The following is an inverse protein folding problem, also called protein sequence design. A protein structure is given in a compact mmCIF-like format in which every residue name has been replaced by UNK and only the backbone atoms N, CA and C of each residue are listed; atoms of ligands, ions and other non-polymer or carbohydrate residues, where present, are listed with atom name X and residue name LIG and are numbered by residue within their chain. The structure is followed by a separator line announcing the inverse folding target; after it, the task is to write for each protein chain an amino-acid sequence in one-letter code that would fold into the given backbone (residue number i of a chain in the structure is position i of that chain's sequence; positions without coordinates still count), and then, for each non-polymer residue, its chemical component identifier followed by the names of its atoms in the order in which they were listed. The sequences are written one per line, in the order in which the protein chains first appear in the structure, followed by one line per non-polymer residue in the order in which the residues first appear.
data_IF_333894711679
#
_entry.id   IF_333894711679
#
_cell.length_a   1.000
_cell.length_b   1.000
_cell.length_c   1.000
_cell.angle_alpha   90.00
_cell.angle_beta   90.00
_cell.angle_gamma   90.00
#
_symmetry.space_group_name_H-M   'P 1'
#
loop_
_entity.id
_entity.type
_entity.pdbx_description
1 polymer ?
#
# COMPACT_ATOMS: atom_id res chain seq x y z
N UNK A 1 15.10 -1.82 12.66
CA UNK A 1 14.41 -1.81 11.23
C UNK A 1 12.75 -1.20 11.82
N UNK A 2 11.87 -0.57 11.01
CA UNK A 2 10.97 -0.17 11.35
C UNK A 2 10.17 0.21 10.74
N UNK A 3 8.89 -0.77 10.69
CA UNK A 3 7.70 -0.55 9.85
C UNK A 3 6.68 0.39 9.65
N UNK A 4 6.51 1.23 8.73
CA UNK A 4 5.55 2.10 8.58
C UNK A 4 4.19 1.70 8.05
N UNK A 5 3.07 2.10 8.72
CA UNK A 5 1.98 1.81 8.23
C UNK A 5 1.30 3.20 7.66
N UNK A 6 1.22 3.50 6.50
CA UNK A 6 0.81 4.43 5.80
C UNK A 6 -0.56 4.11 4.70
N UNK A 7 -1.79 4.86 5.56
CA UNK A 7 -3.28 4.95 5.18
C UNK A 7 -3.81 5.46 4.29
N UNK A 8 -4.53 5.19 3.70
CA UNK A 8 -5.60 5.96 2.20
C UNK A 8 -6.28 7.47 2.42
N UNK A 9 -6.99 7.09 1.36
CA UNK A 9 -7.73 8.83 1.77
C UNK A 9 -9.23 8.61 2.72
N UNK A 10 -9.75 9.29 3.29
CA UNK A 10 -10.91 10.01 3.96
C UNK A 10 -10.74 8.54 5.50
N UNK A 11 -9.66 8.62 6.21
CA UNK A 11 -9.11 8.19 6.77
C UNK A 11 -8.78 9.12 8.28
N UNK A 12 -9.01 9.15 9.46
CA UNK A 12 -8.84 10.10 10.61
C UNK A 12 -8.96 9.44 11.59
N UNK A 13 -7.43 9.74 12.64
CA UNK A 13 -7.80 8.37 13.91
C UNK A 13 -7.63 6.95 13.35
N UNK A 14 -8.41 6.00 14.02
CA UNK A 14 -8.14 4.74 13.76
C UNK A 14 -8.01 4.55 12.17
N UNK A 15 -6.95 4.29 11.53
CA UNK A 15 -6.89 3.12 10.29
C UNK A 15 -7.37 1.44 10.24
N UNK A 16 -8.60 1.61 9.06
CA UNK A 16 -8.05 -0.39 9.28
C UNK A 16 -6.89 -0.64 9.14
N UNK A 17 -5.92 -0.09 8.47
CA UNK A 17 -4.30 -0.62 8.37
C UNK A 17 -3.77 -1.10 9.50
N UNK A 18 -4.06 -0.35 10.69
CA UNK A 18 -3.49 -0.56 12.34
C UNK A 18 -3.90 -2.00 12.68
N UNK A 19 -4.99 -2.07 12.38
CA UNK A 19 -5.59 -3.60 12.57
C UNK A 19 -4.72 -4.41 12.19
N UNK A 20 -3.37 -4.37 11.26
CA UNK A 20 -1.81 -5.36 11.45
C UNK A 20 -1.14 -5.40 12.28
N UNK A 21 -1.11 -4.22 13.36
CA UNK A 21 0.06 -4.14 14.46
C UNK A 21 -0.06 -5.42 15.51
N UNK A 22 -1.00 -6.03 15.58
CA UNK A 22 -0.98 -7.39 16.45
C UNK A 22 -0.26 -8.41 15.77
N UNK A 23 -0.39 -8.69 14.43
CA UNK A 23 0.57 -9.69 13.32
C UNK A 23 2.15 -9.33 13.40
N UNK A 24 2.63 -8.12 13.89
CA UNK A 24 4.06 -7.50 13.02
C UNK A 24 4.77 -7.52 14.60
N UNK A 25 4.55 -8.81 15.65
CA UNK A 25 5.32 -8.31 16.66
C UNK A 25 6.70 -8.47 16.23
N UNK A 26 7.81 -7.75 17.56
CA UNK A 26 9.19 -7.31 17.46
C UNK A 26 9.77 -6.44 16.07
N UNK A 27 8.83 -5.61 15.79
CA UNK A 27 9.06 -4.74 14.66
C UNK A 27 8.53 -2.93 15.64
N UNK A 28 9.16 -2.13 15.14
CA UNK A 28 8.96 -1.22 15.65
C UNK A 28 8.17 -0.63 14.71
N UNK A 29 6.72 -0.20 15.37
CA UNK A 29 5.51 -0.19 14.11
C UNK A 29 5.06 1.21 14.11
N UNK A 30 5.47 1.92 13.41
CA UNK A 30 4.94 3.49 13.08
C UNK A 30 3.71 3.84 12.57
N UNK A 31 2.78 4.55 12.89
CA UNK A 31 1.35 4.75 12.10
C UNK A 31 1.30 6.31 12.19
N UNK A 32 1.72 7.01 11.22
CA UNK A 32 1.98 8.43 11.10
C UNK A 32 0.45 9.38 10.46
N UNK A 33 -0.44 9.91 11.30
CA UNK A 33 -1.46 10.30 11.08
C UNK A 33 -1.12 11.20 10.40
N UNK A 34 -1.35 12.02 9.62
CA UNK A 34 -1.57 13.07 8.59
C UNK A 34 -3.04 12.95 8.33
N UNK A 35 -4.16 13.20 8.73
CA UNK A 35 -5.05 13.50 9.01
C UNK A 35 -5.78 13.25 7.69
N UNK A 36 -7.47 13.71 7.44
CA UNK A 36 -7.91 14.02 6.69
C UNK A 36 -7.32 14.35 5.09
N UNK A 37 -7.51 13.16 4.04
CA UNK A 37 -7.60 13.86 2.54
C UNK A 37 -8.23 13.55 2.09
N UNK A 38 -8.96 14.91 1.35
CA UNK A 38 -10.20 14.78 0.14
C UNK A 38 -9.72 14.08 -1.18
N UNK A 39 -10.34 13.38 -1.66
CA UNK A 39 -9.58 12.87 -2.93
C UNK A 39 -9.94 13.87 -4.23
N UNK A 40 -9.78 14.82 -3.78
CA UNK A 40 -9.89 15.95 -5.03
C UNK A 40 -8.51 16.69 -5.11
N UNK A 41 -7.45 16.97 -4.01
CA UNK A 41 -6.85 17.40 -3.63
C UNK A 41 -5.46 16.38 -3.39
N UNK A 42 -5.40 15.39 -3.38
CA UNK A 42 -4.76 14.47 -3.34
C UNK A 42 -3.10 14.59 -4.02
N UNK A 43 -3.09 14.91 -5.19
CA UNK A 43 -1.59 15.43 -5.26
C UNK A 43 -0.86 15.94 -4.75
N UNK A 44 -1.22 17.66 -4.37
CA UNK A 44 -0.93 18.47 -3.90
C UNK A 44 -0.46 17.95 -2.10
N UNK A 45 -1.60 17.23 -1.44
CA UNK A 45 -1.51 16.82 -0.33
C UNK A 45 -0.48 15.83 0.06
N UNK A 46 -0.56 15.08 -1.27
CA UNK A 46 0.66 14.20 -0.98
C UNK A 46 1.98 14.18 -0.98
N UNK A 47 2.37 15.28 -2.18
CA UNK A 47 3.68 15.77 -1.82
C UNK A 47 4.20 16.22 -0.72
N UNK A 48 2.85 17.05 0.02
CA UNK A 48 3.20 17.90 1.83
C UNK A 48 3.63 16.43 2.81
N UNK A 49 2.49 15.39 2.22
CA UNK A 49 2.85 14.08 3.34
C UNK A 49 4.24 13.59 3.46
N UNK A 50 4.46 13.50 1.89
CA UNK A 50 5.87 13.10 1.99
C UNK A 50 7.14 13.58 1.83
N UNK A 51 6.68 14.79 1.69
CA UNK A 51 8.24 15.98 2.75
C UNK A 51 8.20 15.71 4.24
N UNK A 52 6.78 15.48 4.67
CA UNK A 52 6.87 15.87 6.18
C UNK A 52 7.33 13.93 6.88
N UNK A 53 6.85 12.94 5.99
CA UNK A 53 7.30 11.81 6.30
C UNK A 53 8.75 11.57 5.82
N UNK A 54 9.14 11.86 4.63
CA UNK A 54 10.70 11.43 4.53
C UNK A 54 11.83 11.56 5.53
N UNK A 55 11.93 12.66 6.51
CA UNK A 55 12.91 12.78 7.61
C UNK A 55 12.50 11.31 8.90
N UNK A 56 11.45 10.87 8.58
CA UNK A 56 11.39 9.69 9.84
C UNK A 56 11.08 8.21 9.09
N UNK A 57 11.80 7.73 7.93
CA UNK A 57 11.39 6.64 7.20
C UNK A 57 13.00 7.06 6.73
N UNK A 58 13.92 5.65 7.82
CA UNK A 58 15.63 5.60 7.50
C UNK A 58 15.94 4.51 6.25
N UNK A 59 17.03 4.44 6.01
CA UNK A 59 17.67 3.37 5.10
C UNK A 59 17.41 2.15 5.68
N UNK A 60 16.59 0.75 4.97
CA UNK A 60 16.04 -0.44 5.58
C UNK A 60 14.73 -0.84 5.84
N UNK A 61 14.59 0.32 6.76
CA UNK A 61 12.69 0.46 6.82
C UNK A 61 11.79 -0.37 5.61
N UNK A 62 10.86 -1.05 6.36
CA UNK A 62 9.68 -1.26 5.62
C UNK A 62 8.16 -0.27 5.71
N UNK A 63 7.96 -0.17 4.38
CA UNK A 63 6.18 0.68 4.32
C UNK A 63 5.36 -0.76 4.21
N UNK A 64 4.34 -0.51 4.87
CA UNK A 64 3.06 -1.24 4.38
C UNK A 64 2.28 0.28 3.98
N UNK A 65 1.40 0.30 2.92
CA UNK A 65 0.81 1.00 2.55
C UNK A 65 -0.72 0.39 2.32
N UNK A 66 -1.82 1.14 1.66
CA UNK A 66 -3.46 1.12 1.34
C UNK A 66 -3.66 2.18 1.06
N UNK A 67 -4.50 1.85 -0.15
CA UNK A 67 -5.05 2.87 -1.56
C UNK A 67 -4.07 3.96 -1.57
N UNK A 68 -4.27 4.99 -1.45
CA UNK A 68 -3.67 6.53 -1.86
C UNK A 68 -2.45 6.39 -0.92
N UNK A 69 -2.45 5.50 0.03
CA UNK A 69 -1.35 5.56 0.99
C UNK A 69 -0.23 4.60 0.22
N UNK A 70 0.01 3.80 -0.82
CA UNK A 70 0.70 3.68 -1.91
C UNK A 70 1.39 4.66 -2.47
N UNK A 71 0.48 5.77 -2.88
CA UNK A 71 1.04 6.42 -3.70
C UNK A 71 2.17 7.48 -3.02
N UNK A 72 2.17 7.58 -1.98
CA UNK A 72 2.47 8.37 -0.54
C UNK A 72 3.68 7.53 -0.82
N UNK A 73 4.03 6.12 -0.38
CA UNK A 73 4.56 5.13 -0.31
C UNK A 73 6.11 4.87 -1.55
N UNK A 74 5.20 4.92 -2.80
CA UNK A 74 5.83 5.00 -4.21
C UNK A 74 6.56 6.42 -4.12
N UNK A 75 6.09 7.91 -4.14
CA UNK A 75 6.67 9.23 -3.91
C UNK A 75 7.55 9.24 -3.14
N UNK A 76 7.80 8.25 -2.02
CA UNK A 76 8.97 8.42 -0.80
C UNK A 76 10.34 7.44 -1.72
N UNK A 77 9.94 6.56 -2.21
CA UNK A 77 10.79 5.36 -3.07
C UNK A 77 11.13 6.68 -4.21
N UNK A 78 10.71 7.28 -4.59
CA UNK A 78 11.26 8.10 -6.15
C UNK A 78 11.96 8.96 -5.63
N UNK A 79 11.92 9.70 -4.55
CA UNK A 79 12.81 10.88 -3.85
C UNK A 79 14.02 10.17 -2.98
N UNK A 80 13.76 8.75 -2.98
CA UNK A 80 14.95 8.09 -2.82
C UNK A 80 15.20 7.48 -1.20
N UNK A 81 14.51 7.20 -0.93
CA UNK A 81 14.18 6.22 0.47
C UNK A 81 14.60 5.17 -0.02
N UNK A 82 15.50 4.63 0.30
CA UNK A 82 15.78 2.98 0.31
C UNK A 82 15.31 2.24 1.61
N UNK A 83 14.66 1.63 1.00
CA UNK A 83 13.74 0.60 1.55
C UNK A 83 14.09 -0.75 1.50
N UNK A 84 13.96 -1.70 2.92
CA UNK A 84 14.48 -3.12 2.85
C UNK A 84 13.20 -3.89 2.10
N UNK A 85 11.91 -3.33 2.10
CA UNK A 85 10.40 -3.71 1.37
C UNK A 85 9.71 -2.55 1.15
N UNK A 86 8.51 -3.09 0.43
CA UNK A 86 7.08 -2.53 0.47
C UNK A 86 6.14 -3.33 0.33
N UNK A 87 4.84 -3.12 1.10
CA UNK A 87 3.58 -3.85 0.94
C UNK A 87 2.66 -3.30 0.45
N UNK A 88 2.17 -3.40 -0.46
CA UNK A 88 0.82 -2.43 -1.23
C UNK A 88 -0.29 -3.28 -1.35
N UNK A 89 -1.29 -2.90 -0.61
CA UNK A 89 -2.60 -3.47 -0.15
C UNK A 89 -3.82 -2.53 -1.06
N UNK A 90 -4.60 -3.28 -2.41
CA UNK A 90 -5.52 -2.31 -3.13
C UNK A 90 -4.79 -1.03 -3.44
N UNK A 91 -3.64 -0.94 -4.20
CA UNK A 91 -2.80 0.12 -4.79
C UNK A 91 -3.61 1.07 -5.43
N UNK A 92 -4.10 2.21 -5.06
CA UNK A 92 -4.33 3.23 -5.80
C UNK A 92 -3.03 3.92 -6.94
N UNK A 93 -2.64 2.88 -7.61
CA UNK A 93 -1.39 3.08 -8.94
C UNK A 93 -2.00 2.77 -9.69
N UNK A 94 -0.83 3.45 -10.59
CA UNK A 94 -0.91 2.53 -12.35
C UNK A 94 -0.42 1.60 -12.18
N UNK A 95 -0.73 0.33 -12.85
CA UNK A 95 -0.07 -1.11 -13.12
C UNK A 95 1.21 -1.16 -13.64
N UNK A 96 1.58 -0.38 -14.21
CA UNK A 96 3.37 -0.40 -15.13
C UNK A 96 4.01 0.33 -14.12
N UNK A 97 3.97 0.72 -13.08
CA UNK A 97 4.91 2.22 -12.24
C UNK A 97 6.15 1.17 -12.51
N UNK A 98 7.31 2.11 -12.93
CA UNK A 98 8.83 1.58 -13.16
C UNK A 98 9.19 2.83 -11.49
N UNK A 99 10.68 2.00 -11.48
CA UNK A 99 12.24 2.83 -10.79
C UNK A 99 12.35 2.81 -8.88
N UNK A 100 11.67 1.63 -9.19
CA UNK A 100 12.23 0.83 -7.66
C UNK A 100 13.30 0.74 -7.48
N UNK A 101 14.32 1.32 -7.85
CA UNK A 101 15.63 1.57 -7.60
C UNK A 101 16.37 1.27 -6.01
N UNK A 102 15.69 1.94 -4.88
CA UNK A 102 15.76 1.79 -3.59
C UNK A 102 15.22 1.00 -2.47
N UNK A 103 14.03 -0.34 -3.40
CA UNK A 103 13.56 -0.99 -2.44
C UNK A 103 14.40 -2.45 -3.02
N UNK A 104 14.25 -3.32 -1.99
CA UNK A 104 14.44 -4.37 -2.12
C UNK A 104 13.38 -6.04 -2.76
N UNK A 105 12.72 -5.47 -2.37
CA UNK A 105 11.14 -6.10 -2.46
C UNK A 105 9.88 -5.49 -2.59
N UNK A 106 8.91 -5.95 -3.23
CA UNK A 106 7.40 -5.05 -3.18
C UNK A 106 6.29 -6.36 -3.37
N UNK A 107 5.48 -6.62 -2.65
CA UNK A 107 4.02 -7.21 -2.63
C UNK A 107 3.36 -6.26 -2.49
N UNK A 108 2.85 -7.38 -3.71
CA UNK A 108 1.35 -6.21 -4.15
C UNK A 108 0.07 -7.26 -4.14
N UNK A 109 -0.28 -6.80 -2.94
CA UNK A 109 -1.75 -6.76 -2.14
C UNK A 109 -2.88 -6.46 -3.49
N UNK A 110 -3.72 -7.40 -4.30
CA UNK A 110 -4.89 -7.13 -4.98
C UNK A 110 -5.72 -7.73 -5.06
N UNK A 111 -7.03 -7.60 -5.38
CA UNK A 111 -8.35 -8.29 -6.14
C UNK A 111 -9.34 -7.88 -6.89
N UNK A 112 -9.63 -8.60 -7.36
CA UNK A 112 -10.75 -8.37 -8.47
C UNK A 112 -12.14 -7.51 -8.34
N UNK A 113 -12.08 -7.36 -7.06
CA UNK A 113 -13.72 -6.85 -6.09
C UNK A 113 -13.34 -5.82 -6.31
N UNK A 114 -12.52 -4.72 -6.27
CA UNK A 114 -11.33 -3.51 -5.41
C UNK A 114 -12.15 -2.60 -6.62
N UNK A 115 -13.70 -1.99 -6.63
CA UNK A 115 -14.07 -1.37 -7.68
C UNK A 115 -13.88 0.30 -7.50
N UNK A 116 -12.85 0.33 -6.32
CA UNK A 116 -12.93 1.97 -5.71
C UNK A 116 -11.75 2.41 -6.87
N UNK A 117 -10.66 1.36 -7.19
CA UNK A 117 -9.40 1.81 -7.59
C UNK A 117 -9.71 1.97 -8.95
N UNK A 118 -10.89 0.95 -9.61
CA UNK A 118 -11.41 0.99 -10.83
C UNK A 118 -12.03 2.34 -11.41
N UNK A 119 -12.62 2.71 -10.49
CA UNK A 119 -13.98 3.90 -10.65
C UNK A 119 -12.67 4.81 -10.77
N UNK A 120 -11.87 5.05 -9.51
CA UNK A 120 -10.82 6.02 -9.51
C UNK A 120 -10.12 6.33 -10.77
N UNK A 121 -9.63 5.34 -11.27
CA UNK A 121 -8.67 5.35 -12.69
C UNK A 121 -9.69 5.64 -13.84
N UNK A 122 -11.20 5.41 -13.66
CA UNK A 122 -12.11 5.91 -14.83
C UNK A 122 -12.21 7.79 -14.37
N UNK A 123 -12.47 7.75 -13.71
CA UNK A 123 -12.95 9.30 -13.40
C UNK A 123 -10.98 10.10 -13.61
N UNK A 124 -9.91 9.49 -13.44
CA UNK A 124 -8.76 10.18 -13.79
C UNK A 124 -8.50 10.60 -15.56
N UNK A 125 -9.22 9.18 -16.18
CA UNK A 125 -9.35 9.41 -17.81
C UNK A 125 -9.98 10.49 -18.02
N UNK A 126 -11.51 10.50 -17.53
CA UNK A 126 -12.24 11.73 -18.23
C UNK A 126 -11.67 12.98 -17.59
N UNK A 127 -11.06 13.31 -16.82
CA UNK A 127 -10.15 14.76 -16.25
C UNK A 127 -11.11 15.19 -15.23
N UNK A 128 -12.09 14.55 -14.24
CA UNK A 128 -12.57 14.76 -13.51
C UNK A 128 -11.74 14.92 -12.12
N UNK A 129 -10.45 14.55 -12.11
CA UNK A 129 -9.46 14.49 -10.95
C UNK A 129 -8.67 14.51 -11.64
N UNK A 130 -6.98 15.17 -10.99
CA UNK A 130 -5.71 15.61 -11.36
C UNK A 130 -5.44 14.31 -11.13
N UNK A 131 -5.72 13.23 -10.68
CA UNK A 131 -5.61 12.20 -9.91
C UNK A 131 -4.58 11.07 -10.69
N UNK A 132 -3.25 10.74 -10.24
CA UNK A 132 -2.56 9.50 -11.19
C UNK A 132 -2.97 8.44 -10.15
N UNK A 133 -4.33 7.76 -10.10
CA UNK A 133 -4.93 6.27 -9.77
C UNK A 133 -4.98 5.76 -10.68
N UNK A 134 -4.30 4.65 -10.56
CA UNK A 134 -4.71 3.53 -11.22
C UNK A 134 -5.28 2.16 -10.84
N UNK A 135 -5.38 1.40 -11.01
CA UNK A 135 -5.92 0.04 -10.77
C UNK A 135 -5.23 -1.30 -10.81
N UNK A 136 -4.08 -0.52 -10.19
CA UNK A 136 -3.07 -1.96 -9.64
C UNK A 136 -3.91 -2.78 -8.21
N UNK A 137 -4.46 -1.67 -7.28
CA UNK A 137 -5.32 -2.61 -6.52
C UNK A 137 -6.55 -3.42 -6.79
N UNK A 138 -7.05 -3.27 -8.05
CA UNK A 138 -8.10 -4.05 -9.06
C UNK A 138 -7.18 -5.24 -9.28
N UNK A 139 -6.26 -4.93 -10.24
CA UNK A 139 -5.84 -5.84 -11.21
C UNK A 139 -4.41 -6.62 -10.94
N UNK A 140 -3.35 -5.75 -10.06
CA UNK A 140 -2.08 -5.98 -10.10
C UNK A 140 -1.27 -5.09 -10.59
N UNK A 141 0.21 -5.65 -10.36
CA UNK A 141 0.91 -5.14 -11.69
C UNK A 141 1.61 -6.05 -12.79
N UNK A 142 1.24 -5.09 -13.31
CA UNK A 142 1.57 -5.93 -14.85
C UNK A 142 3.10 -5.43 -15.78
N UNK A 143 4.06 -5.05 -14.62
CA UNK A 143 5.23 -4.74 -15.27
C UNK A 143 6.15 -5.72 -14.69
N UNK A 144 7.65 -5.81 -15.41
CA UNK A 144 8.45 -6.79 -15.36
C UNK A 144 9.34 -6.84 -14.59
N UNK A 145 9.16 -6.22 -13.25
CA UNK A 145 10.54 -5.88 -12.55
C UNK A 145 10.38 -7.26 -11.26
N UNK A 146 11.39 -7.83 -11.24
CA UNK A 146 11.96 -8.61 -10.54
C UNK A 146 11.67 -8.82 -8.83
N UNK A 147 11.44 -7.44 -8.88
CA UNK A 147 11.36 -7.36 -7.29
C UNK A 147 9.86 -7.29 -6.96
N UNK A 148 8.82 -7.01 -7.94
CA UNK A 148 7.72 -7.42 -7.30
C UNK A 148 7.06 -8.98 -7.83
N UNK A 149 6.36 -8.59 -6.84
CA UNK A 149 5.58 -10.11 -6.12
C UNK A 149 3.80 -9.69 -5.81
N UNK A 150 2.87 -10.10 -6.76
CA UNK A 150 1.60 -10.21 -6.90
C UNK A 150 1.08 -11.50 -5.90
N UNK A 151 -0.26 -11.09 -5.18
CA UNK A 151 -0.38 -11.53 -4.31
C UNK A 151 -2.27 -11.46 -4.59
N UNK A 152 -2.93 -12.30 -5.11
CA UNK A 152 -4.59 -12.07 -5.56
C UNK A 152 -4.85 -12.53 -3.59
N UNK A 153 -5.92 -11.68 -3.35
CA UNK A 153 -6.49 -11.83 -2.48
C UNK A 153 -7.58 -12.32 -3.03
N UNK A 154 -8.11 -12.39 -3.81
CA UNK A 154 -9.54 -13.58 -4.13
C UNK A 154 -9.18 -14.47 -4.80
N UNK A 155 -8.18 -14.90 -5.16
CA UNK A 155 -7.95 -16.50 -5.31
C UNK A 155 -6.40 -17.47 -4.55
N UNK A 156 -5.94 -16.55 -3.74
CA UNK A 156 -4.95 -17.30 -2.86
C UNK A 156 -5.85 -18.65 -2.01
N UNK A 157 -5.02 -19.37 -2.90
CA UNK A 157 -5.30 -20.72 -2.10
C UNK A 157 -5.22 -21.19 -0.65
N UNK A 158 -6.36 -21.36 0.38
CA UNK A 158 -6.29 -21.66 1.87
C UNK A 158 -6.55 -20.23 2.21
N UNK A 159 -7.01 -19.22 1.81
CA UNK A 159 -6.94 -17.78 2.45
C UNK A 159 -8.28 -17.57 2.13
N UNK A 160 -9.34 -16.50 3.50
CA UNK A 160 -10.45 -16.32 2.97
C UNK A 160 -10.39 -14.95 1.76
N UNK A 161 -11.38 -15.37 0.65
CA UNK A 161 -11.78 -14.47 -0.37
C UNK A 161 -11.67 -12.77 0.36
N UNK A 162 -10.61 -12.10 0.00
CA UNK A 162 -10.98 -10.12 -0.31
C UNK A 162 -11.90 -9.90 -1.39
N UNK A 163 -12.94 -9.26 -1.38
CA UNK A 163 -13.58 -8.81 -2.63
C UNK A 163 -13.85 -7.48 -2.49
N UNK A 164 -13.54 -6.34 -1.80
CA UNK A 164 -13.75 -4.99 -1.74
C UNK A 164 -12.44 -4.45 -1.85
N UNK A 165 -12.52 -2.98 -1.34
CA UNK A 165 -11.78 -1.88 -1.36
C UNK A 165 -10.84 -2.12 0.14
N UNK A 166 -11.43 -2.28 1.32
CA UNK A 166 -10.90 -2.27 2.84
C UNK A 166 -11.24 -3.15 3.23
N UNK A 167 -11.91 -4.52 2.55
CA UNK A 167 -11.89 -6.10 3.24
C UNK A 167 -11.24 -6.88 3.68
N UNK A 168 -9.58 -6.25 3.20
CA UNK A 168 -8.57 -6.76 3.95
C UNK A 168 -8.40 -6.60 5.00
N UNK A 169 -8.95 -5.60 6.16
CA UNK A 169 -8.59 -5.18 7.47
C UNK A 169 -9.47 -5.41 8.57
N UNK A 170 -10.96 -5.90 7.47
CA UNK A 170 -11.67 -6.99 8.47
C UNK A 170 -10.84 -7.66 9.49
N UNK A 171 -11.44 -7.70 10.99
CA UNK A 171 -11.61 -8.57 11.79
C UNK A 171 -11.04 -10.09 10.97
N UNK A 172 -11.97 -10.43 10.18
CA UNK A 172 -11.97 -12.15 9.54
C UNK A 172 -11.02 -12.10 8.95
N UNK A 173 -10.55 -11.16 7.67
CA UNK A 173 -9.87 -11.18 7.05
C UNK A 173 -8.20 -11.18 7.66
N UNK A 174 -8.28 -10.04 8.37
CA UNK A 174 -6.72 -10.30 9.34
C UNK A 174 -6.74 -11.27 10.26
N UNK A 175 -7.24 -12.44 10.86
CA UNK A 175 -6.63 -13.48 11.13
C UNK A 175 -5.90 -14.25 10.53
N UNK A 176 -6.22 -14.28 9.19
CA UNK A 176 -5.74 -15.10 8.57
C UNK A 176 -4.79 -14.56 7.13
N UNK A 177 -5.00 -13.09 6.77
CA UNK A 177 -4.11 -12.53 5.79
C UNK A 177 -2.68 -11.78 6.80
N UNK A 178 -3.10 -11.61 8.04
CA UNK A 178 -2.40 -11.00 8.86
C UNK A 178 -1.01 -11.82 9.41
N UNK A 179 -1.10 -12.97 10.03
CA UNK A 179 0.10 -13.71 9.87
C UNK A 179 0.60 -14.42 8.60
N UNK A 180 -0.04 -14.19 7.44
CA UNK A 180 0.35 -14.65 6.29
C UNK A 180 0.94 -13.97 5.49
N UNK A 181 0.90 -11.97 6.04
CA UNK A 181 1.57 -11.08 5.69
C UNK A 181 3.13 -11.03 5.90
N UNK A 182 2.64 -11.39 7.77
CA UNK A 182 4.27 -11.19 8.68
C UNK A 182 4.85 -12.63 8.28
N UNK A 183 4.84 -13.81 7.75
CA UNK A 183 5.57 -14.56 7.51
C UNK A 183 5.96 -14.48 5.89
N UNK A 184 5.31 -13.56 5.13
CA UNK A 184 5.88 -13.11 3.88
C UNK A 184 6.94 -11.64 3.90
N UNK A 185 6.92 -10.96 4.58
CA UNK A 185 8.48 -10.29 5.53
C UNK A 185 9.24 -10.72 5.98
N UNK A 186 9.05 -11.91 7.02
CA UNK A 186 10.21 -12.38 7.67
C UNK A 186 10.98 -13.61 6.16
N UNK A 187 10.27 -14.00 5.12
CA UNK A 187 10.81 -14.97 3.95
C UNK A 187 11.44 -13.73 3.32
N UNK A 188 11.67 -12.47 3.28
CA UNK A 188 12.16 -11.81 2.45
C UNK A 188 13.74 -11.41 3.01
N UNK A 189 13.55 -11.52 4.12
CA UNK A 189 15.19 -11.66 5.12
C UNK A 189 15.90 -13.22 5.18
N UNK A 190 15.04 -14.43 5.08
CA UNK A 190 15.76 -15.58 5.24
C UNK A 190 16.79 -16.00 4.05
#
# INVERSE_FOLDING_TARGET
MTIHLIHGIHTQGEAPIQGLIPYLPGYDVRYPDYGWISGIETRLVNSIIVGSLKPYVADGDIIIAHSNGCAIAYELMRMGAALAGAIFINAALEQNITRFKWVSWIDVYFNAGDQITEVAKIAAEIGVTDLQWGDMGHAGYVGTDPKITNIDCGRTSGMPVVSGHSDFFTPEHLASWGPYLAARIKAHFA
#
